data_IF_831241494299
#
_entry.id   IF_831241494299
#
_cell.length_a   1.000
_cell.length_b   1.000
_cell.length_c   1.000
_cell.angle_alpha   90.00
_cell.angle_beta   90.00
_cell.angle_gamma   90.00
#
_symmetry.space_group_name_H-M   'P 1'
#
loop_
_entity.id
_entity.type
_entity.pdbx_description
1 polymer ?
#
# COMPACT_ATOMS: atom_id res chain seq x y z
N UNK A 1 -14.62 17.14 19.17
CA UNK A 1 -14.60 17.50 17.91
C UNK A 1 -14.42 16.28 16.81
N UNK A 2 -14.28 14.91 17.60
CA UNK A 2 -13.77 13.28 17.20
C UNK A 2 -15.10 12.74 17.03
N UNK A 3 -15.73 13.48 17.39
CA UNK A 3 -17.26 12.18 17.27
C UNK A 3 -18.10 12.60 16.79
N UNK A 4 -18.59 11.77 15.33
CA UNK A 4 -19.57 12.41 14.62
C UNK A 4 -21.15 11.93 15.71
N UNK A 5 -21.43 10.97 16.59
CA UNK A 5 -23.01 10.62 16.44
C UNK A 5 -22.25 9.91 17.99
N UNK A 6 -23.47 10.45 18.92
CA UNK A 6 -23.38 8.97 20.23
C UNK A 6 -25.00 8.98 20.32
N UNK A 7 -25.20 7.50 19.92
CA UNK A 7 -26.28 6.65 20.42
C UNK A 7 -26.50 6.43 21.54
N UNK A 8 -27.54 6.61 22.35
CA UNK A 8 -27.90 5.66 23.76
C UNK A 8 -28.67 4.42 23.31
N UNK A 9 -27.82 3.28 24.25
CA UNK A 9 -28.52 1.87 23.59
C UNK A 9 -28.88 1.60 25.01
N UNK A 10 -30.35 1.60 25.82
CA UNK A 10 -30.65 1.26 26.95
C UNK A 10 -30.49 -0.57 26.90
N UNK A 11 -30.75 -1.00 28.03
CA UNK A 11 -30.55 -2.36 28.43
C UNK A 11 -31.54 -3.27 27.42
N UNK A 12 -32.96 -3.13 27.01
CA UNK A 12 -34.00 -3.34 26.44
C UNK A 12 -33.87 -3.45 25.17
N UNK A 13 -33.27 -2.39 24.76
CA UNK A 13 -33.11 -2.38 23.23
C UNK A 13 -31.77 -2.76 23.06
N UNK A 14 -30.92 -3.05 23.79
CA UNK A 14 -29.41 -4.60 23.50
C UNK A 14 -29.97 -5.46 23.22
N UNK A 15 -31.24 -5.90 24.25
CA UNK A 15 -31.87 -7.31 24.36
C UNK A 15 -32.55 -7.65 23.34
N UNK A 16 -33.26 -7.04 22.72
CA UNK A 16 -34.15 -6.44 21.50
C UNK A 16 -32.94 -6.54 20.50
N UNK A 17 -32.09 -6.45 19.85
CA UNK A 17 -31.21 -6.18 19.10
C UNK A 17 -30.44 -7.75 19.07
N UNK A 18 -30.21 -8.66 19.78
CA UNK A 18 -29.80 -9.45 20.60
C UNK A 18 -30.28 -11.17 19.92
N UNK A 19 -31.99 -10.50 20.13
CA UNK A 19 -32.64 -11.81 20.03
C UNK A 19 -33.20 -11.65 18.49
N UNK A 20 -32.77 -10.17 18.27
CA UNK A 20 -32.95 -10.28 16.46
C UNK A 20 -31.54 -10.88 15.89
N UNK A 21 -30.62 -11.19 16.52
CA UNK A 21 -29.23 -11.52 15.49
C UNK A 21 -29.22 -12.84 15.86
N UNK A 22 -29.67 -13.17 16.95
CA UNK A 22 -29.96 -14.71 16.92
C UNK A 22 -31.33 -15.64 16.82
N UNK A 23 -32.42 -14.81 15.91
CA UNK A 23 -33.01 -15.40 15.12
C UNK A 23 -33.16 -17.20 14.99
N UNK A 24 -32.35 -17.54 14.75
CA UNK A 24 -32.36 -19.42 14.82
C UNK A 24 -31.66 -20.03 16.35
N UNK A 25 -31.81 -19.35 17.35
CA UNK A 25 -31.23 -19.86 18.63
C UNK A 25 -31.76 -19.12 19.80
N UNK A 26 -32.86 -19.14 19.34
CA UNK A 26 -33.97 -18.36 21.03
C UNK A 26 -33.94 -19.15 21.94
N UNK A 27 -34.12 -20.29 21.94
CA UNK A 27 -33.62 -21.34 23.29
C UNK A 27 -32.65 -20.77 24.18
N UNK A 28 -31.56 -20.25 23.53
CA UNK A 28 -30.38 -20.05 24.64
C UNK A 28 -30.93 -18.34 25.54
N UNK A 29 -31.50 -17.82 25.30
CA UNK A 29 -32.02 -16.53 25.98
C UNK A 29 -32.97 -16.73 27.11
N UNK A 30 -34.02 -17.62 26.60
CA UNK A 30 -35.51 -18.16 27.66
C UNK A 30 -35.24 -18.51 28.72
N UNK A 31 -33.59 -18.93 29.08
CA UNK A 31 -33.42 -19.20 30.63
C UNK A 31 -32.39 -18.20 31.44
N UNK A 32 -32.48 -16.73 31.04
CA UNK A 32 -31.95 -16.00 31.94
C UNK A 32 -32.98 -15.08 32.45
N UNK A 33 -32.64 -15.13 34.16
CA UNK A 33 -34.12 -15.11 35.24
C UNK A 33 -34.02 -13.20 35.00
N UNK A 34 -32.58 -12.52 34.43
CA UNK A 34 -32.49 -11.10 34.40
C UNK A 34 -31.67 -10.77 33.21
N UNK A 35 -32.01 -9.45 33.08
CA UNK A 35 -31.27 -9.17 31.13
C UNK A 35 -29.68 -8.92 31.52
N UNK A 36 -28.41 -9.36 31.79
CA UNK A 36 -27.47 -9.36 32.21
C UNK A 36 -27.00 -8.51 31.21
N UNK A 37 -27.36 -7.92 30.28
CA UNK A 37 -26.30 -6.37 29.69
C UNK A 37 -26.71 -5.31 29.98
N UNK A 38 -25.54 -4.84 30.39
CA UNK A 38 -25.59 -3.52 30.36
C UNK A 38 -25.97 -2.13 29.54
N UNK A 39 -26.17 -0.76 30.19
CA UNK A 39 -27.00 0.32 28.96
C UNK A 39 -25.34 0.24 28.10
N UNK A 40 -25.22 0.76 27.39
CA UNK A 40 -24.22 1.16 26.73
C UNK A 40 -24.32 2.43 25.78
N UNK A 41 -23.46 3.13 25.63
CA UNK A 41 -23.03 4.73 24.92
C UNK A 41 -22.13 3.93 23.17
N UNK A 42 -22.71 4.16 22.31
CA UNK A 42 -22.17 3.48 21.01
C UNK A 42 -21.53 4.94 20.58
N UNK A 43 -20.86 5.21 20.44
CA UNK A 43 -19.99 6.33 19.90
C UNK A 43 -19.25 5.94 18.58
N UNK A 44 -20.07 6.78 17.77
CA UNK A 44 -19.25 6.94 16.44
C UNK A 44 -18.21 7.96 16.13
N UNK A 45 -17.21 7.72 15.71
CA UNK A 45 -16.03 8.69 15.39
C UNK A 45 -16.15 9.12 13.64
N UNK A 46 -15.75 10.50 13.80
CA UNK A 46 -16.03 10.68 11.80
C UNK A 46 -14.66 10.18 11.06
N UNK A 47 -15.20 10.08 9.40
CA UNK A 47 -14.45 8.89 8.99
C UNK A 47 -12.99 9.18 9.58
N UNK A 48 -12.66 10.84 9.49
CA UNK A 48 -10.77 11.27 9.73
C UNK A 48 -10.52 10.67 10.56
N UNK A 49 -11.03 10.10 12.24
CA UNK A 49 -10.74 9.36 13.08
C UNK A 49 -11.19 8.16 13.25
N UNK A 50 -11.66 7.52 12.15
CA UNK A 50 -11.66 5.95 12.27
C UNK A 50 -10.54 4.85 11.89
N UNK A 51 -9.63 5.69 12.52
CA UNK A 51 -8.30 4.42 12.14
C UNK A 51 -7.84 4.11 13.87
N UNK A 52 -6.97 3.70 13.96
CA UNK A 52 -6.30 3.17 14.88
C UNK A 52 -5.96 3.79 16.25
N UNK A 53 -5.05 4.86 15.98
CA UNK A 53 -4.60 6.46 16.03
C UNK A 53 -5.70 6.96 16.90
N UNK A 54 -6.59 7.74 16.04
CA UNK A 54 -7.89 8.71 16.58
C UNK A 54 -8.80 7.32 17.08
N UNK A 55 -8.90 6.16 17.35
CA UNK A 55 -9.56 5.30 18.18
C UNK A 55 -8.73 5.45 19.64
N UNK A 56 -7.64 5.42 19.52
CA UNK A 56 -6.92 5.41 20.77
C UNK A 56 -6.90 6.41 21.68
N UNK A 57 -6.99 7.53 20.67
CA UNK A 57 -6.95 8.86 21.36
C UNK A 57 -8.16 9.37 21.75
N UNK A 58 -9.51 8.87 21.44
CA UNK A 58 -10.99 9.17 22.23
C UNK A 58 -10.91 7.98 23.36
N UNK A 59 -10.20 6.95 23.15
CA UNK A 59 -10.30 6.34 24.41
C UNK A 59 -9.50 6.47 25.43
N UNK A 60 -7.94 7.21 25.26
CA UNK A 60 -7.47 7.78 26.23
C UNK A 60 -8.21 8.97 26.85
N UNK A 61 -9.09 9.52 26.43
CA UNK A 61 -10.02 10.69 26.77
C UNK A 61 -11.22 10.00 27.90
N UNK A 62 -11.60 8.67 27.34
CA UNK A 62 -12.68 7.91 28.02
C UNK A 62 -12.49 7.27 29.24
N UNK A 63 -10.88 7.23 29.05
CA UNK A 63 -10.60 5.41 30.13
C UNK A 63 -10.46 6.55 31.57
N UNK A 64 -10.71 7.83 31.65
CA UNK A 64 -9.79 8.22 32.60
C UNK A 64 -11.30 8.74 33.60
N UNK A 65 -12.35 8.47 32.96
CA UNK A 65 -14.05 9.17 33.97
C UNK A 65 -14.43 7.98 34.40
N UNK A 66 -15.00 8.42 35.53
CA UNK A 66 -15.61 7.46 36.45
C UNK A 66 -16.81 6.82 36.10
N UNK A 67 -17.42 7.71 35.23
CA UNK A 67 -18.63 7.23 34.74
C UNK A 67 -19.22 6.20 33.75
N UNK A 68 -17.44 6.08 33.12
CA UNK A 68 -17.21 4.65 32.40
C UNK A 68 -16.60 3.54 32.90
N UNK A 69 -17.50 2.72 33.00
CA UNK A 69 -16.95 1.01 33.40
C UNK A 69 -16.15 0.04 32.53
N UNK A 70 -16.74 0.33 31.61
CA UNK A 70 -15.77 -1.03 30.57
C UNK A 70 -16.05 -0.08 29.06
N UNK A 71 -14.92 0.26 28.62
CA UNK A 71 -14.71 0.38 26.91
C UNK A 71 -14.69 -0.54 26.23
N UNK A 72 -15.89 -1.06 25.33
CA UNK A 72 -15.30 -1.74 24.27
C UNK A 72 -15.14 -1.51 22.77
N UNK A 73 -14.27 -1.15 22.33
CA UNK A 73 -13.89 -0.65 20.93
C UNK A 73 -12.86 -2.34 20.63
N UNK A 74 -12.99 -2.51 19.11
CA UNK A 74 -12.23 -3.48 18.88
C UNK A 74 -10.77 -3.49 18.47
N UNK A 75 -10.24 -3.47 20.05
CA UNK A 75 -8.66 -3.07 20.06
C UNK A 75 -8.16 -4.14 19.65
N UNK A 76 -8.43 -5.07 20.13
CA UNK A 76 -7.52 -6.51 19.97
C UNK A 76 -7.10 -6.85 18.72
N UNK A 77 -8.61 -6.42 17.68
CA UNK A 77 -8.59 -7.17 16.41
C UNK A 77 -7.99 -5.60 15.62
N UNK A 78 -8.77 -4.76 15.71
CA UNK A 78 -7.43 -3.56 15.23
C UNK A 78 -6.25 -3.22 15.52
N UNK A 79 -5.60 -3.45 16.60
CA UNK A 79 -4.39 -4.00 17.04
C UNK A 79 -3.48 -4.85 16.10
N UNK A 80 -4.05 -5.99 16.25
CA UNK A 80 -3.60 -7.20 15.42
C UNK A 80 -3.38 -6.95 13.36
N UNK A 81 -4.93 -6.17 13.18
CA UNK A 81 -4.57 -6.09 12.01
C UNK A 81 -3.60 -4.85 11.67
N UNK A 82 -3.57 -3.92 12.26
CA UNK A 82 -2.68 -2.72 11.81
C UNK A 82 -0.72 -3.68 12.11
N UNK A 83 -0.69 -4.01 13.21
CA UNK A 83 0.41 -5.24 12.99
C UNK A 83 0.99 -5.65 11.73
N UNK A 84 -0.20 -6.42 11.31
CA UNK A 84 -0.48 -7.22 10.07
C UNK A 84 -0.16 -6.60 8.98
N UNK A 85 -0.46 -5.07 8.84
CA UNK A 85 -0.05 -4.02 7.80
C UNK A 85 1.33 -3.44 7.74
N UNK A 86 1.63 -3.14 9.08
CA UNK A 86 2.43 -3.07 9.54
C UNK A 86 3.81 -3.60 9.19
N UNK A 87 3.61 -5.42 9.31
CA UNK A 87 4.49 -6.26 8.54
C UNK A 87 4.49 -6.45 7.22
N UNK A 88 3.39 -6.46 6.57
CA UNK A 88 3.24 -6.43 5.18
C UNK A 88 4.33 -5.13 4.53
N UNK A 89 3.82 -4.04 5.59
CA UNK A 89 4.67 -2.61 4.50
C UNK A 89 6.23 -2.80 5.06
N UNK A 90 6.96 -3.39 6.03
CA UNK A 90 8.01 -3.66 6.44
C UNK A 90 8.66 -4.72 5.16
N UNK A 91 8.08 -5.86 4.94
CA UNK A 91 8.23 -6.99 4.52
C UNK A 91 7.89 -6.10 3.03
N UNK A 92 7.32 -5.37 1.90
CA UNK A 92 7.37 -4.78 0.91
C UNK A 92 8.32 -3.88 0.67
N UNK A 93 9.39 -3.13 1.40
CA UNK A 93 9.85 -2.16 1.39
C UNK A 93 11.28 -3.32 1.54
N UNK A 94 11.60 -4.17 1.79
CA UNK A 94 12.39 -5.13 2.36
C UNK A 94 12.60 -5.02 0.78
N UNK A 95 11.55 -6.19 0.04
CA UNK A 95 11.40 -7.35 -1.32
C UNK A 95 11.99 -5.49 -2.39
N UNK A 96 11.06 -4.47 -1.96
CA UNK A 96 11.07 -3.49 -2.46
C UNK A 96 12.95 -3.12 -3.35
N UNK A 97 13.36 -2.68 -2.19
CA UNK A 97 14.81 -2.18 -2.09
C UNK A 97 15.68 -3.30 -2.68
N UNK A 98 15.72 -4.94 -2.41
CA UNK A 98 16.14 -5.98 -2.53
C UNK A 98 16.05 -5.22 -3.87
N UNK A 99 14.73 -5.64 -4.75
CA UNK A 99 14.64 -5.45 -6.32
C UNK A 99 15.22 -4.55 -7.26
N UNK A 100 15.02 -3.11 -6.23
CA UNK A 100 15.49 -1.71 -6.67
C UNK A 100 17.00 -2.02 -6.97
N UNK A 101 17.87 -2.17 -6.27
CA UNK A 101 19.36 -2.98 -6.61
C UNK A 101 19.14 -4.06 -7.58
N UNK A 102 18.63 -4.85 -7.29
CA UNK A 102 18.92 -5.90 -8.57
C UNK A 102 18.73 -5.46 -9.84
N UNK A 103 17.51 -4.75 -10.41
CA UNK A 103 17.17 -3.73 -11.29
C UNK A 103 18.32 -2.92 -11.64
N UNK A 104 18.73 -2.33 -10.69
CA UNK A 104 20.08 -1.34 -10.69
C UNK A 104 21.26 -1.94 -11.59
N UNK A 105 21.79 -3.08 -10.85
CA UNK A 105 22.70 -4.48 -11.17
C UNK A 105 22.65 -5.17 -12.54
N UNK A 106 21.18 -5.16 -12.85
CA UNK A 106 21.17 -5.57 -14.12
C UNK A 106 21.09 -4.20 -15.51
N UNK A 107 20.44 -2.98 -15.35
CA UNK A 107 20.49 -2.12 -16.11
C UNK A 107 22.06 -1.64 -16.56
N UNK A 108 23.24 -1.70 -15.21
CA UNK A 108 24.36 -1.37 -15.04
C UNK A 108 25.22 -2.38 -16.42
N UNK A 109 25.19 -3.74 -15.74
CA UNK A 109 25.25 -4.40 -17.10
C UNK A 109 24.92 -4.39 -18.39
N UNK A 110 23.96 -4.78 -18.72
CA UNK A 110 23.11 -3.84 -19.77
C UNK A 110 24.04 -3.23 -20.61
N UNK A 111 23.88 -2.03 -20.15
CA UNK A 111 24.80 -0.76 -20.40
C UNK A 111 25.75 -1.15 -20.74
N UNK A 112 26.89 -1.90 -19.89
CA UNK A 112 28.40 -2.25 -19.68
C UNK A 112 28.22 -3.10 -21.11
N UNK A 113 27.63 -3.90 -21.20
CA UNK A 113 27.75 -4.88 -22.24
C UNK A 113 27.80 -4.28 -23.88
N UNK A 114 26.96 -3.37 -23.63
CA UNK A 114 26.71 -2.25 -24.83
C UNK A 114 28.26 -1.23 -25.20
N UNK A 115 28.85 -0.54 -24.23
CA UNK A 115 29.65 -0.28 -24.41
C UNK A 115 30.95 -1.02 -25.02
N UNK A 116 30.78 -2.29 -24.71
CA UNK A 116 31.82 -3.39 -24.85
C UNK A 116 31.55 -3.80 -26.35
N UNK A 117 30.26 -3.87 -26.77
CA UNK A 117 29.61 -4.34 -28.23
C UNK A 117 30.30 -2.89 -29.45
N UNK A 118 29.83 -1.84 -28.15
CA UNK A 118 30.67 -0.68 -29.05
C UNK A 118 32.08 -0.12 -29.26
N UNK A 119 32.56 -1.02 -28.85
CA UNK A 119 34.19 -0.66 -29.05
C UNK A 119 34.31 0.13 -29.96
N UNK A 120 34.53 -0.13 -31.26
CA UNK A 120 34.86 0.07 -32.45
C UNK A 120 34.81 1.54 -32.83
N UNK A 121 33.01 1.69 -32.81
CA UNK A 121 32.39 2.87 -33.07
C UNK A 121 32.89 3.98 -31.99
N UNK A 122 33.16 3.70 -31.05
CA UNK A 122 33.48 4.55 -30.10
C UNK A 122 34.95 5.18 -30.69
N UNK A 123 35.58 4.26 -30.77
CA UNK A 123 36.79 4.53 -31.14
C UNK A 123 37.02 5.22 -32.64
N UNK A 124 36.40 5.21 -33.57
CA UNK A 124 36.30 6.16 -34.58
C UNK A 124 35.38 7.39 -34.14
N UNK A 125 34.58 7.38 -33.52
CA UNK A 125 34.03 8.70 -33.07
C UNK A 125 35.05 9.65 -32.51
N UNK A 126 35.89 8.97 -31.37
CA UNK A 126 36.75 9.66 -31.23
C UNK A 126 37.81 9.96 -31.91
N UNK A 127 38.36 9.43 -32.71
CA UNK A 127 39.13 9.68 -34.21
C UNK A 127 38.81 10.69 -34.79
N UNK A 128 37.49 10.95 -34.83
CA UNK A 128 36.79 12.31 -35.58
C UNK A 128 36.54 13.53 -34.81
N UNK A 129 36.93 13.23 -33.48
CA UNK A 129 36.58 14.35 -32.48
C UNK A 129 35.49 14.80 -31.76
N UNK A 130 34.73 13.70 -32.03
CA UNK A 130 33.40 13.45 -30.88
C UNK A 130 33.38 14.00 -29.88
N UNK A 131 33.04 14.60 -29.32
CA UNK A 131 32.98 15.36 -28.03
C UNK A 131 32.69 14.06 -27.12
N UNK A 132 33.02 13.87 -25.53
CA UNK A 132 32.43 13.07 -24.72
C UNK A 132 30.86 12.58 -24.28
N UNK A 133 29.93 14.21 -24.75
CA UNK A 133 29.16 13.69 -24.49
C UNK A 133 28.10 13.47 -25.66
N UNK A 134 28.48 13.88 -26.77
CA UNK A 134 27.76 12.95 -28.19
C UNK A 134 28.12 11.69 -27.98
N UNK A 135 29.15 10.91 -27.32
CA UNK A 135 29.38 9.50 -27.50
C UNK A 135 28.48 8.86 -25.94
N UNK A 136 28.59 9.38 -24.94
CA UNK A 136 27.76 8.84 -23.95
C UNK A 136 26.28 8.95 -24.09
N UNK A 137 25.90 10.25 -25.15
CA UNK A 137 24.45 10.29 -24.92
C UNK A 137 23.50 9.26 -25.60
N UNK A 138 23.63 8.11 -26.08
CA UNK A 138 22.73 7.09 -26.78
C UNK A 138 22.68 5.86 -25.42
N UNK A 139 23.24 5.76 -24.72
CA UNK A 139 23.31 5.27 -23.74
C UNK A 139 22.60 5.33 -22.22
N UNK A 140 22.69 7.26 -22.05
CA UNK A 140 21.95 7.36 -21.09
C UNK A 140 20.03 7.48 -22.10
N UNK A 141 19.94 7.44 -23.28
CA UNK A 141 18.65 7.67 -23.59
C UNK A 141 18.19 6.00 -23.67
N UNK A 142 18.77 5.17 -23.73
CA UNK A 142 19.05 3.95 -23.56
C UNK A 142 18.56 3.33 -22.60
N UNK A 143 19.57 3.61 -21.31
CA UNK A 143 19.00 3.80 -19.65
C UNK A 143 17.43 4.32 -19.54
N UNK A 144 17.35 5.68 -20.00
CA UNK A 144 15.98 6.22 -19.57
C UNK A 144 15.11 5.44 -20.21
N UNK A 145 14.83 5.03 -21.22
CA UNK A 145 14.22 4.33 -21.60
C UNK A 145 13.92 2.75 -21.69
N UNK A 146 14.92 1.84 -21.09
CA UNK A 146 14.96 0.98 -20.16
C UNK A 146 13.66 1.26 -19.12
N UNK A 147 14.35 1.85 -18.55
CA UNK A 147 13.81 2.34 -16.95
C UNK A 147 12.33 2.53 -17.54
N UNK A 148 11.81 3.53 -18.27
CA UNK A 148 10.60 4.02 -18.63
C UNK A 148 9.76 2.57 -18.90
N UNK A 149 10.20 1.96 -20.33
CA UNK A 149 9.53 0.65 -20.56
C UNK A 149 9.32 -0.62 -19.11
N UNK A 150 10.42 -0.33 -18.50
CA UNK A 150 10.21 -1.26 -17.34
C UNK A 150 8.82 -0.74 -16.55
N UNK A 151 8.70 0.56 -16.22
CA UNK A 151 7.87 1.08 -15.50
C UNK A 151 6.30 0.98 -15.74
N UNK A 152 6.47 1.32 -17.28
CA UNK A 152 5.03 1.10 -18.24
C UNK A 152 4.84 -0.71 -17.78
N UNK A 153 5.49 -1.40 -18.46
CA UNK A 153 5.72 -2.69 -18.04
C UNK A 153 5.03 -3.53 -16.47
N UNK A 154 5.55 -2.79 -15.25
CA UNK A 154 5.10 -3.03 -14.37
C UNK A 154 3.52 -2.29 -13.87
N UNK A 155 3.47 -1.13 -14.18
CA UNK A 155 1.80 -0.58 -14.02
C UNK A 155 0.45 -1.42 -14.85
N UNK A 156 1.02 -1.62 -16.15
CA UNK A 156 0.27 -2.58 -17.00
C UNK A 156 -0.04 -4.07 -16.26
N UNK A 157 1.21 -4.64 -15.88
CA UNK A 157 0.90 -5.80 -14.77
C UNK A 157 0.41 -5.94 -14.01
N UNK A 158 0.55 -4.70 -12.97
CA UNK A 158 -0.21 -4.32 -11.77
C UNK A 158 -1.62 -3.84 -11.89
N UNK A 159 -2.06 -3.27 -12.89
CA UNK A 159 -3.61 -3.24 -13.59
C UNK A 159 -4.37 -4.70 -14.10
N UNK A 160 -3.75 -5.54 -14.16
CA UNK A 160 -4.43 -6.93 -15.04
C UNK A 160 -4.29 -7.75 -13.56
N UNK A 161 -3.41 -7.23 -12.85
CA UNK A 161 -3.36 -8.08 -11.67
C UNK A 161 -5.15 -7.60 -10.54
N UNK A 162 -4.61 -6.57 -10.52
CA UNK A 162 -5.95 -5.75 -10.24
C UNK A 162 -7.36 -6.05 -10.39
N UNK A 163 -7.26 -5.92 -11.94
CA UNK A 163 -8.66 -6.68 -12.55
C UNK A 163 -9.17 -7.99 -12.08
N UNK A 164 -8.32 -8.83 -12.70
CA UNK A 164 -8.51 -10.12 -11.81
C UNK A 164 -8.53 -10.47 -10.30
N UNK A 165 -8.11 -9.48 -9.20
CA UNK A 165 -8.48 -9.67 -8.19
C UNK A 165 -9.48 -9.41 -7.81
N UNK A 166 -10.43 -8.21 -8.23
CA UNK A 166 -11.43 -7.67 -8.35
C UNK A 166 -12.52 -8.85 -8.84
N UNK A 167 -12.39 -9.70 -9.64
CA UNK A 167 -13.30 -10.42 -10.60
C UNK A 167 -13.48 -11.60 -9.34
N UNK A 168 -12.11 -12.31 -9.41
CA UNK A 168 -12.18 -13.76 -8.67
C UNK A 168 -12.01 -13.43 -6.70
N UNK A 169 -11.79 -12.50 -6.64
CA UNK A 169 -11.51 -12.63 -4.79
C UNK A 169 -12.82 -11.85 -4.32
N UNK A 170 -12.75 -10.38 -5.16
CA UNK A 170 -13.32 -9.19 -4.59
C UNK A 170 -14.92 -9.24 -4.50
N UNK A 171 -15.16 -9.64 -5.91
CA UNK A 171 -16.79 -9.48 -6.62
C UNK A 171 -17.53 -10.91 -5.47
N UNK A 172 -16.94 -11.80 -5.75
CA UNK A 172 -17.15 -12.84 -4.86
C UNK A 172 -17.49 -12.75 -3.13
N UNK A 173 -16.80 -11.75 -2.68
CA UNK A 173 -16.87 -11.46 -1.15
C UNK A 173 -17.24 -10.12 -1.10
N UNK A 174 -17.81 -9.21 -1.92
CA UNK A 174 -18.48 -8.48 -1.18
C UNK A 174 -20.06 -8.10 -0.67
N UNK A 175 -20.39 -9.16 -1.03
CA UNK A 175 -21.66 -9.71 0.06
C UNK A 175 -21.66 -9.78 1.45
N UNK A 176 -20.26 -10.50 1.60
CA UNK A 176 -19.77 -11.01 3.32
C UNK A 176 -18.82 -9.93 3.66
N UNK A 177 -17.87 -9.20 3.36
CA UNK A 177 -17.34 -8.07 3.93
C UNK A 177 -17.96 -6.52 3.90
N UNK A 178 -18.91 -6.45 3.13
CA UNK A 178 -19.26 -5.14 3.00
C UNK A 178 -18.45 -4.32 1.36
N UNK A 179 -19.29 -3.30 1.15
CA UNK A 179 -18.74 -2.74 -0.32
C UNK A 179 -17.77 -1.46 0.16
N UNK A 180 -16.44 -2.09 0.19
CA UNK A 180 -14.99 -1.36 0.48
C UNK A 180 -14.69 -0.52 -1.27
N UNK A 181 -14.48 0.76 -1.47
CA UNK A 181 -14.25 1.15 -2.61
C UNK A 181 -12.92 0.95 -2.38
N UNK A 182 -12.46 -0.67 -3.97
CA UNK A 182 -10.89 -0.56 -3.59
C UNK A 182 -10.61 0.13 -4.90
N UNK A 183 -9.28 1.26 -4.87
CA UNK A 183 -8.91 2.42 -6.01
C UNK A 183 -7.57 1.27 -6.47
N UNK A 184 -7.89 1.79 -7.75
CA UNK A 184 -6.06 1.55 -8.52
C UNK A 184 -5.27 2.88 -8.48
N UNK A 185 -4.14 2.39 -8.54
CA UNK A 185 -3.34 3.77 -8.48
C UNK A 185 -3.85 4.79 -9.58
N UNK A 186 -3.41 5.95 -8.86
CA UNK A 186 -3.96 7.20 -8.96
C UNK A 186 -2.95 7.69 -10.39
N UNK A 187 -3.04 8.79 -10.92
CA UNK A 187 -2.61 9.12 -12.19
C UNK A 187 -1.34 9.53 -11.81
N UNK A 188 -0.91 9.89 -10.60
CA UNK A 188 0.01 10.84 -10.06
C UNK A 188 1.11 9.65 -9.57
N UNK A 189 0.46 8.69 -8.91
CA UNK A 189 0.94 7.61 -8.57
C UNK A 189 1.71 6.79 -9.57
N UNK A 190 1.29 6.95 -10.94
CA UNK A 190 1.55 6.25 -12.12
C UNK A 190 2.70 7.08 -12.80
N UNK A 191 2.53 8.31 -12.78
CA UNK A 191 3.57 9.08 -13.24
C UNK A 191 4.88 9.15 -12.20
N UNK A 192 4.41 8.89 -10.98
CA UNK A 192 5.94 8.75 -10.55
C UNK A 192 6.77 7.48 -10.52
N UNK A 193 5.76 6.33 -10.62
CA UNK A 193 6.63 5.16 -10.85
C UNK A 193 7.42 5.54 -12.12
N UNK A 194 6.42 5.79 -13.55
CA UNK A 194 7.38 5.86 -14.56
C UNK A 194 8.28 6.64 -14.44
N UNK A 195 8.15 7.90 -13.74
CA UNK A 195 9.68 9.03 -13.57
C UNK A 195 10.55 8.51 -12.66
N UNK A 196 10.23 7.48 -11.68
CA UNK A 196 11.27 6.19 -10.84
C UNK A 196 11.79 5.96 -11.23
N UNK A 197 10.99 5.15 -12.84
CA UNK A 197 12.02 4.18 -13.24
C UNK A 197 12.98 4.77 -14.48
N UNK A 198 12.51 6.29 -14.99
CA UNK A 198 13.66 6.86 -15.72
C UNK A 198 14.62 6.68 -14.67
N UNK A 199 14.39 7.48 -13.68
CA UNK A 199 15.62 7.96 -13.01
C UNK A 199 16.62 6.67 -12.68
N UNK A 200 16.13 5.56 -12.67
CA UNK A 200 17.17 4.29 -11.57
C UNK A 200 17.63 3.90 -12.90
N UNK A 201 17.13 4.20 -14.41
CA UNK A 201 17.59 3.97 -15.61
C UNK A 201 18.96 4.77 -15.68
N UNK A 202 18.78 6.11 -15.60
CA UNK A 202 19.87 7.35 -15.25
C UNK A 202 21.14 7.03 -14.47
N UNK A 203 20.50 6.41 -13.71
CA UNK A 203 21.59 6.52 -12.52
C UNK A 203 22.31 4.90 -12.50
N UNK A 204 21.46 4.24 -13.58
CA UNK A 204 21.99 3.12 -13.49
C UNK A 204 22.89 3.06 -14.95
N UNK A 205 23.41 3.93 -16.05
CA UNK A 205 23.84 4.27 -17.52
C UNK A 205 25.01 5.44 -16.50
N UNK A 206 24.44 6.47 -15.79
CA UNK A 206 25.64 6.95 -15.13
C UNK A 206 26.66 6.30 -14.49
N UNK A 207 26.43 5.27 -13.71
CA UNK A 207 27.46 4.49 -12.57
C UNK A 207 28.48 3.54 -14.23
N UNK A 208 27.58 2.84 -14.67
CA UNK A 208 28.05 2.54 -15.81
C UNK A 208 29.02 3.19 -17.09
N UNK A 209 28.38 4.41 -17.10
CA UNK A 209 29.26 4.84 -18.52
C UNK A 209 30.29 5.68 -17.62
N UNK A 210 30.04 6.46 -16.29
CA UNK A 210 31.73 6.67 -15.39
C UNK A 210 32.66 5.88 -15.09
N UNK A 211 32.09 4.28 -15.37
CA UNK A 211 33.09 3.49 -14.68
C UNK A 211 33.65 3.33 -15.96
N UNK A 212 33.25 3.20 -16.99
CA UNK A 212 34.27 2.00 -18.44
C UNK A 212 34.32 3.15 -19.36
N UNK A 213 33.58 4.19 -19.43
CA UNK A 213 33.74 5.09 -20.14
C UNK A 213 34.89 6.52 -19.82
N UNK A 214 35.93 5.78 -19.31
CA UNK A 214 36.91 6.98 -19.20
C UNK A 214 37.53 7.48 -20.33
N UNK A 215 36.95 8.80 -20.65
CA UNK A 215 37.01 9.75 -21.66
C UNK A 215 38.55 11.08 -21.19
#
# INVERSE_FOLDING_TARGET
>A
NEVQEVSYRSKDAALKALEEKLKGQRGLLNGLPRNPLPASLEIRLRPEYQNAVGVQRVVAKLRGKPEVEDLQYGSDWVERFSAFVALLQVLGLGLGGMLLVAAFFVISNTIRLNIFAXXEEIEIMRSVGATGLFIRAPFYIEGVLQGFLGACLAIGLLFVLFQLFLIKVYDPLKDLLGNFPLLFLTAEQSLAMALGGMVLGLIGTQVSVGRYLRI
#
